data_IF_494936164998
#
_entry.id   IF_494936164998
#
_cell.length_a   1.000
_cell.length_b   1.000
_cell.length_c   1.000
_cell.angle_alpha   90.00
_cell.angle_beta   90.00
_cell.angle_gamma   90.00
#
_symmetry.space_group_name_H-M   'P 1'
#
loop_
_entity.id
_entity.type
_entity.pdbx_description
1 polymer ?
#
# COMPACT_ATOMS: atom_id res chain seq x y z
N UNK A 1 11.94 41.45 12.13
CA UNK A 1 11.70 39.96 11.68
C UNK A 1 9.68 39.94 12.09
N UNK A 2 8.79 40.36 11.33
CA UNK A 2 7.58 40.58 11.70
C UNK A 2 6.82 39.14 11.84
N UNK A 3 6.17 38.42 13.01
CA UNK A 3 5.48 37.58 13.44
C UNK A 3 4.52 37.57 12.96
N UNK A 4 3.68 38.78 11.87
CA UNK A 4 2.31 38.94 11.33
C UNK A 4 2.82 38.12 10.04
N UNK A 5 3.63 38.80 9.31
CA UNK A 5 3.84 38.01 8.11
C UNK A 5 4.13 36.73 8.13
N UNK A 6 5.08 35.99 9.07
CA UNK A 6 4.83 34.40 9.00
C UNK A 6 3.44 33.96 9.47
N UNK A 7 2.59 34.43 10.19
CA UNK A 7 1.82 33.50 10.65
C UNK A 7 0.55 33.99 9.26
N UNK A 8 0.61 34.57 8.38
CA UNK A 8 -0.21 35.01 7.28
C UNK A 8 0.11 34.06 6.21
N UNK A 9 1.30 33.92 6.04
CA UNK A 9 1.71 32.96 5.16
C UNK A 9 1.35 31.45 5.47
N UNK A 10 1.45 31.05 7.16
CA UNK A 10 1.46 30.08 6.87
C UNK A 10 -0.32 29.69 7.24
N UNK A 11 -0.78 30.58 7.98
CA UNK A 11 -2.28 30.01 7.72
C UNK A 11 -2.95 30.58 6.10
N UNK A 12 -2.68 30.62 4.90
CA UNK A 12 -3.07 30.94 3.85
C UNK A 12 -1.68 30.09 2.85
N UNK A 13 -0.90 29.16 3.60
CA UNK A 13 -0.30 28.62 2.31
C UNK A 13 -1.53 27.23 2.59
N UNK A 14 -1.50 26.45 0.99
CA UNK A 14 -2.04 25.78 0.49
C UNK A 14 -2.00 24.74 1.21
N UNK A 15 -2.75 23.49 1.82
CA UNK A 15 -2.30 22.10 2.38
C UNK A 15 -1.29 21.35 1.30
N UNK A 16 -0.45 21.77 1.89
CA UNK A 16 0.88 20.29 1.71
C UNK A 16 -0.25 18.87 1.63
N UNK A 17 -0.19 18.64 0.34
CA UNK A 17 -0.86 17.51 0.20
C UNK A 17 -0.67 16.54 1.05
N UNK A 18 -1.14 15.11 1.73
CA UNK A 18 -0.79 14.16 2.31
C UNK A 18 -0.55 13.34 1.08
N UNK A 19 0.65 12.13 1.66
CA UNK A 19 1.19 11.35 0.36
C UNK A 19 0.26 10.17 0.01
N UNK A 20 -0.84 10.13 0.91
CA UNK A 20 -1.73 9.34 1.39
C UNK A 20 -3.26 10.02 0.05
N UNK A 21 -3.20 11.00 -0.58
CA UNK A 21 -4.47 11.56 -0.66
C UNK A 21 -5.34 10.65 -1.88
N UNK A 22 -6.09 10.33 -2.25
CA UNK A 22 -6.13 10.07 -3.47
C UNK A 22 -6.49 10.90 -4.75
N UNK A 23 -6.70 10.49 -5.94
CA UNK A 23 -6.93 11.48 -7.22
C UNK A 23 -5.90 12.20 -7.40
N UNK A 24 -4.83 12.12 -7.41
CA UNK A 24 -3.44 12.37 -7.63
C UNK A 24 -2.56 11.60 -8.36
N UNK A 25 -3.17 11.15 -9.40
CA UNK A 25 -1.94 9.75 -10.08
C UNK A 25 -1.44 10.98 -11.10
N UNK A 26 -0.64 10.90 -11.64
CA UNK A 26 0.10 11.26 -12.90
C UNK A 26 -0.58 10.59 -14.24
N UNK A 27 -1.13 9.09 -13.90
CA UNK A 27 -1.64 8.39 -14.83
C UNK A 27 -2.66 8.56 -14.88
N UNK A 28 -3.67 8.49 -16.25
CA UNK A 28 -4.85 8.40 -16.23
C UNK A 28 -5.51 7.40 -15.46
N UNK A 29 -6.96 8.24 -14.70
CA UNK A 29 -7.56 7.24 -14.01
C UNK A 29 -8.88 6.57 -15.30
N UNK A 30 -8.91 5.21 -14.56
CA UNK A 30 -9.99 4.29 -15.26
C UNK A 30 -11.22 5.16 -15.37
N UNK A 31 -11.84 4.90 -16.46
CA UNK A 31 -13.70 5.58 -16.85
C UNK A 31 -14.54 4.79 -15.57
N UNK A 32 -14.51 6.10 -14.96
CA UNK A 32 -15.51 5.34 -13.93
C UNK A 32 -16.73 6.04 -13.45
N UNK A 33 -17.91 5.49 -13.17
CA UNK A 33 -19.19 6.40 -12.64
C UNK A 33 -18.84 7.37 -11.89
N UNK A 34 -19.53 8.11 -10.85
CA UNK A 34 -19.78 8.72 -10.30
C UNK A 34 -19.22 8.32 -8.93
N UNK A 35 -20.43 7.04 -8.48
CA UNK A 35 -20.24 6.45 -7.20
C UNK A 35 -18.82 5.31 -6.98
N UNK A 36 -18.60 5.13 -7.82
CA UNK A 36 -17.15 4.23 -9.05
C UNK A 36 -16.43 5.06 -8.30
N UNK A 37 -16.31 6.13 -8.57
CA UNK A 37 -14.96 7.17 -8.39
C UNK A 37 -14.49 7.52 -6.70
N UNK A 38 -15.82 6.95 -6.22
CA UNK A 38 -15.81 7.50 -4.43
C UNK A 38 -15.15 6.22 -4.44
N UNK A 39 -15.48 5.27 -4.63
CA UNK A 39 -15.43 3.76 -4.26
C UNK A 39 -13.85 3.47 -4.18
N UNK A 40 -13.31 3.91 -5.76
CA UNK A 40 -12.20 3.66 -6.19
C UNK A 40 -11.11 4.53 -5.02
N UNK A 41 -11.36 5.73 -5.16
CA UNK A 41 -10.33 6.84 -4.30
C UNK A 41 -10.00 6.19 -2.70
N UNK A 42 -11.45 5.86 -2.19
CA UNK A 42 -11.09 5.14 -0.77
C UNK A 42 -10.34 4.15 -0.91
N UNK A 43 -10.25 3.09 -2.01
CA UNK A 43 -9.46 1.72 -1.96
C UNK A 43 -8.31 2.64 -2.16
N UNK A 44 -7.65 3.32 -3.41
CA UNK A 44 -6.27 3.92 -3.86
C UNK A 44 -5.97 4.98 -1.98
N UNK A 45 -6.93 5.39 -1.42
CA UNK A 45 -6.20 5.86 -0.15
C UNK A 45 -5.38 4.92 0.75
N UNK A 46 -6.30 3.86 0.90
CA UNK A 46 -6.04 3.03 1.67
C UNK A 46 -4.44 1.54 0.98
N UNK A 47 -4.44 1.85 -0.35
CA UNK A 47 -3.49 1.45 -0.92
C UNK A 47 -2.48 1.79 -0.58
N UNK A 48 -2.26 3.26 -0.88
CA UNK A 48 -1.16 4.39 -1.04
C UNK A 48 -0.58 4.63 0.82
N UNK A 49 -1.66 4.00 1.74
CA UNK A 49 -0.69 3.89 3.08
C UNK A 49 0.08 2.53 3.50
N UNK A 50 -0.12 1.71 2.50
CA UNK A 50 0.75 0.55 2.20
C UNK A 50 1.43 0.56 1.71
N UNK A 51 1.59 1.58 0.47
CA UNK A 51 2.49 1.35 -0.36
C UNK A 51 3.91 2.60 -0.13
N UNK A 52 3.57 3.15 1.08
CA UNK A 52 4.57 4.23 1.51
C UNK A 52 5.33 3.26 2.56
N UNK A 53 4.45 2.32 3.18
CA UNK A 53 4.93 1.32 4.09
C UNK A 53 5.94 0.13 3.53
N UNK A 54 5.83 0.30 2.10
CA UNK A 54 5.98 -0.93 1.40
C UNK A 54 7.68 -1.71 1.68
N UNK A 55 7.97 -0.78 1.72
CA UNK A 55 10.15 -1.10 2.29
C UNK A 55 10.26 -1.40 3.34
N UNK A 56 9.42 -0.88 4.25
CA UNK A 56 9.77 -1.51 5.59
C UNK A 56 9.16 -2.83 5.71
N UNK A 57 7.42 -3.32 5.31
CA UNK A 57 7.21 -4.04 4.96
C UNK A 57 8.47 -5.54 4.07
N UNK A 58 8.94 -4.97 3.70
CA UNK A 58 9.79 -5.94 2.97
C UNK A 58 11.04 -5.92 3.51
N UNK A 59 11.34 -5.05 4.20
CA UNK A 59 12.71 -5.38 5.05
C UNK A 59 12.12 -6.22 6.49
N UNK A 60 10.77 -6.36 7.16
CA UNK A 60 10.59 -7.07 7.83
C UNK A 60 10.35 -8.54 7.25
N UNK A 61 9.81 -8.63 6.42
CA UNK A 61 9.83 -9.99 5.20
C UNK A 61 11.26 -10.41 5.63
N UNK A 62 12.25 -9.98 4.55
CA UNK A 62 13.59 -10.64 4.80
C UNK A 62 14.46 -10.84 5.90
N UNK A 63 13.98 -9.97 7.03
CA UNK A 63 14.61 -10.16 8.42
C UNK A 63 14.32 -11.57 8.84
N UNK A 64 13.57 -12.43 8.05
CA UNK A 64 13.19 -13.81 8.53
C UNK A 64 13.88 -14.73 7.75
N UNK A 65 14.87 -14.51 7.07
CA UNK A 65 15.77 -15.22 6.62
C UNK A 65 15.75 -16.33 5.77
N UNK A 66 13.75 -16.77 5.92
CA UNK A 66 13.73 -18.55 4.89
C UNK A 66 12.85 -17.84 3.99
N UNK A 67 12.70 -16.37 3.37
CA UNK A 67 11.68 -16.09 2.41
C UNK A 67 13.04 -15.56 1.08
N UNK A 68 12.09 -16.06 -0.09
CA UNK A 68 12.77 -15.88 -1.37
C UNK A 68 13.29 -14.84 -1.35
N UNK A 69 14.35 -13.99 -1.78
CA UNK A 69 14.20 -12.57 -2.46
C UNK A 69 13.70 -12.07 -3.02
N UNK A 70 13.22 -11.19 -2.70
CA UNK A 70 12.40 -9.83 -3.66
C UNK A 70 13.09 -8.41 -3.25
N UNK A 71 12.39 -7.54 -4.59
CA UNK A 71 13.42 -6.17 -4.17
C UNK A 71 13.10 -5.68 -3.24
N UNK A 72 12.02 -6.01 -2.31
CA UNK A 72 11.84 -5.49 -0.78
C UNK A 72 10.90 -4.24 -0.74
N UNK A 73 10.02 -4.42 -1.69
CA UNK A 73 9.21 -3.35 -1.45
C UNK A 73 7.56 -4.25 -2.44
N UNK A 74 6.84 -4.50 -0.66
CA UNK A 74 6.15 -5.06 -1.09
C UNK A 74 4.88 -4.50 -0.52
N UNK A 75 3.29 -4.83 -0.96
CA UNK A 75 2.01 -4.42 -0.19
C UNK A 75 1.22 -6.02 -0.57
N UNK A 76 -0.09 -5.95 0.64
CA UNK A 76 -0.89 -6.74 0.26
C UNK A 76 -2.35 -6.65 0.70
N UNK A 77 -2.76 -6.08 -0.79
CA UNK A 77 -3.50 -5.28 -1.16
C UNK A 77 -5.18 -6.13 -0.43
N UNK A 78 -5.13 -7.46 0.04
CA UNK A 78 -6.15 -7.80 0.67
C UNK A 78 -5.91 -7.79 1.99
N UNK A 79 -5.09 -7.35 2.60
CA UNK A 79 -4.77 -6.97 3.94
C UNK A 79 -5.26 -5.59 4.19
N UNK A 80 -4.77 -4.43 2.86
CA UNK A 80 -5.35 -3.13 3.63
C UNK A 80 -6.66 -3.16 3.21
N UNK A 81 -7.48 -4.16 2.14
CA UNK A 81 -8.84 -4.27 1.97
C UNK A 81 -9.75 -4.75 3.48
N UNK A 82 -8.86 -5.73 4.19
CA UNK A 82 -9.64 -5.91 5.52
C UNK A 82 -9.47 -4.88 6.62
N UNK A 83 -8.62 -4.07 6.42
CA UNK A 83 -8.23 -2.69 7.09
C UNK A 83 -8.97 -1.84 6.73
N UNK A 84 -9.63 -1.72 5.54
CA UNK A 84 -10.61 -0.62 5.37
C UNK A 84 -11.75 -0.91 5.59
N UNK A 85 -12.21 -2.48 5.88
CA UNK A 85 -13.50 -3.09 6.18
C UNK A 85 -13.66 -2.46 7.86
N UNK A 86 -12.74 -2.86 8.33
CA UNK A 86 -12.36 -2.79 9.86
C UNK A 86 -12.84 -1.29 9.95
N UNK A 87 -11.96 -0.36 9.01
CA UNK A 87 -12.56 1.37 9.82
C UNK A 87 -13.55 1.42 9.77
N UNK A 88 -14.43 1.15 8.60
CA UNK A 88 -15.81 1.32 7.85
C UNK A 88 -16.64 0.65 7.99
N UNK A 89 -16.33 -0.15 9.57
CA UNK A 89 -17.07 -1.15 9.84
C UNK A 89 -18.39 -2.17 8.89
N UNK A 90 -17.67 -2.60 8.29
CA UNK A 90 -18.07 -3.19 6.78
C UNK A 90 -18.83 -2.52 5.90
N UNK A 91 -18.80 -1.39 5.93
CA UNK A 91 -19.52 -0.32 4.61
C UNK A 91 -18.61 0.62 4.18
N UNK A 92 -17.18 -0.61 3.61
CA UNK A 92 -16.46 0.03 2.75
C UNK A 92 -16.51 -0.31 1.10
N UNK A 93 -16.03 -0.13 0.62
CA UNK A 93 -15.99 -0.04 -1.28
C UNK A 93 -15.57 -2.32 -1.57
N UNK A 94 -15.92 -2.54 -2.07
CA UNK A 94 -16.35 -3.58 -2.10
C UNK A 94 -14.87 -4.46 -2.62
N UNK A 95 -14.60 -5.58 -2.55
CA UNK A 95 -13.28 -5.95 -2.83
C UNK A 95 -12.62 -6.29 -4.27
N UNK A 96 -13.61 -6.30 -5.28
CA UNK A 96 -13.56 -5.88 -6.35
C UNK A 96 -13.00 -4.70 -7.17
N UNK A 97 -13.33 -3.74 -6.50
CA UNK A 97 -12.67 -1.93 -6.57
C UNK A 97 -11.31 -2.40 -6.12
N UNK A 98 -11.04 -2.95 -4.60
CA UNK A 98 -9.37 -2.82 -4.84
C UNK A 98 -8.99 -3.86 -5.69
N UNK A 99 -9.39 -4.71 -6.02
CA UNK A 99 -8.73 -5.57 -7.40
C UNK A 99 -8.94 -4.93 -8.72
N UNK A 100 -9.65 -3.72 -8.90
CA UNK A 100 -9.81 -2.76 -9.57
C UNK A 100 -8.23 -1.66 -9.97
N UNK A 101 -8.25 -1.11 -8.64
CA UNK A 101 -7.19 -0.19 -8.21
C UNK A 101 -5.85 -1.08 -8.48
N UNK A 102 -5.66 -2.56 -8.35
CA UNK A 102 -4.43 -3.08 -8.15
C UNK A 102 -4.05 -3.48 -9.46
N UNK A 103 -4.85 -3.91 -10.42
CA UNK A 103 -4.90 -4.14 -12.04
C UNK A 103 -5.04 -2.54 -12.64
N UNK A 104 -5.27 -1.44 -12.11
CA UNK A 104 -4.69 -0.11 -12.79
C UNK A 104 -3.49 0.06 -12.43
N UNK A 105 -3.16 -0.02 -11.41
CA UNK A 105 -1.42 0.09 -10.63
C UNK A 105 -0.59 -0.97 -11.73
N UNK A 106 -0.93 -1.93 -11.92
CA UNK A 106 -0.47 -3.26 -12.38
C UNK A 106 -0.13 -2.95 -14.15
N UNK A 107 -1.60 -2.61 -14.50
CA UNK A 107 -0.90 -2.15 -15.80
C UNK A 107 -0.04 -0.99 -16.24
N UNK A 108 -0.16 -0.30 -15.36
CA UNK A 108 0.82 0.91 -15.17
C UNK A 108 2.04 0.57 -15.09
N UNK A 109 2.72 -0.53 -14.60
CA UNK A 109 3.61 -1.35 -14.12
C UNK A 109 4.21 -0.62 -12.82
N UNK A 110 3.45 0.02 -11.72
CA UNK A 110 3.93 0.75 -10.61
C UNK A 110 3.70 -0.63 -10.06
N UNK A 111 3.25 -1.89 -9.71
CA UNK A 111 2.95 -3.22 -9.27
C UNK A 111 3.13 -4.07 -10.03
N UNK A 112 3.24 -5.32 -9.64
CA UNK A 112 3.98 -6.79 -10.40
C UNK A 112 3.27 -7.75 -8.99
N UNK A 113 3.01 -8.66 -9.66
CA UNK A 113 2.68 -9.81 -9.00
C UNK A 113 3.72 -10.92 -9.01
N UNK A 114 4.10 -11.39 -7.42
CA UNK A 114 4.96 -11.81 -7.25
C UNK A 114 5.14 -13.03 -8.02
N UNK A 115 6.24 -14.51 -7.83
CA UNK A 115 5.79 -16.04 -8.20
C UNK A 115 5.03 -16.57 -7.52
N UNK A 116 4.45 -17.22 -7.52
CA UNK A 116 3.15 -18.43 -6.64
C UNK A 116 4.36 -19.33 -6.10
N UNK A 117 5.23 -19.26 -5.90
CA UNK A 117 6.30 -19.88 -4.75
C UNK A 117 6.72 -19.18 -3.90
N UNK A 118 7.63 -17.81 -4.84
CA UNK A 118 7.71 -16.56 -3.48
C UNK A 118 6.05 -16.36 -2.57
N UNK A 119 5.12 -15.99 -3.40
CA UNK A 119 4.12 -15.41 -2.30
C UNK A 119 3.96 -16.48 -1.56
N UNK A 120 3.65 -17.82 -1.78
CA UNK A 120 3.59 -19.04 -0.81
C UNK A 120 4.23 -19.15 0.32
N UNK A 121 5.57 -19.07 0.00
CA UNK A 121 6.97 -19.01 1.06
C UNK A 121 6.51 -17.64 2.13
N UNK A 122 6.54 -16.37 1.77
CA UNK A 122 6.36 -15.00 2.60
C UNK A 122 4.17 -15.53 3.10
N UNK A 123 3.66 -16.12 2.83
CA UNK A 123 2.42 -16.61 3.27
C UNK A 123 2.46 -17.61 4.53
N UNK A 124 3.66 -18.41 4.17
CA UNK A 124 3.35 -19.34 5.56
C UNK A 124 4.54 -19.05 6.17
N UNK A 125 5.33 -18.00 5.59
CA UNK A 125 6.46 -17.12 7.45
C UNK A 125 5.81 -16.30 7.61
N UNK A 126 4.29 -15.72 6.95
CA UNK A 126 3.49 -14.95 8.27
C UNK A 126 2.83 -16.06 9.14
N UNK A 127 2.11 -16.79 8.56
CA UNK A 127 1.83 -17.89 9.55
C UNK A 127 2.41 -18.20 10.98
N UNK A 128 3.76 -18.40 10.79
CA UNK A 128 4.68 -18.85 11.41
C UNK A 128 5.21 -17.91 12.39
N UNK A 129 5.12 -16.32 11.57
CA UNK A 129 5.55 -15.27 12.82
C UNK A 129 4.02 -15.13 13.82
N UNK A 130 2.93 -15.40 13.05
CA UNK A 130 1.80 -15.27 13.53
C UNK A 130 2.12 -16.37 15.05
N UNK A 131 1.73 -17.19 14.78
CA UNK A 131 1.57 -18.35 15.26
C UNK A 131 2.71 -18.67 16.86
N UNK A 132 3.93 -17.72 16.58
CA UNK A 132 4.68 -17.61 17.49
C UNK A 132 4.29 -16.44 18.08
N UNK A 133 4.04 -15.50 17.75
CA UNK A 133 3.92 -13.90 18.73
C UNK A 133 2.57 -14.44 19.30
N UNK A 134 1.55 -15.40 18.88
CA UNK A 134 0.11 -15.23 19.62
C UNK A 134 -0.33 -17.05 19.44
N UNK A 135 0.84 -17.55 19.94
CA UNK A 135 0.30 -19.23 20.32
C UNK A 135 -0.99 -19.34 20.69
N UNK A 136 -2.27 -18.59 21.01
CA UNK A 136 -3.52 -19.17 21.41
C UNK A 136 -4.45 -18.48 20.03
N UNK A 137 -3.75 -18.24 18.98
CA UNK A 137 -4.60 -17.53 17.99
C UNK A 137 -4.26 -18.95 16.59
N UNK A 138 -5.20 -19.31 16.90
CA UNK A 138 -5.59 -20.66 15.96
C UNK A 138 -7.08 -20.13 14.86
N UNK A 139 -7.03 -19.82 13.84
CA UNK A 139 -7.69 -19.60 12.58
C UNK A 139 -7.96 -21.03 12.64
N UNK A 140 -8.78 -21.38 11.83
CA UNK A 140 -9.52 -22.75 11.69
C UNK A 140 -8.59 -23.23 10.42
N UNK A 141 -7.18 -24.19 10.63
CA UNK A 141 -6.52 -24.32 9.94
C UNK A 141 -4.59 -24.27 10.48
N UNK A 142 -3.96 -23.58 9.66
CA UNK A 142 -2.77 -23.48 9.23
C UNK A 142 -2.04 -22.34 9.95
N UNK A 143 -2.96 -21.58 10.22
CA UNK A 143 -2.37 -20.03 10.96
C UNK A 143 -3.03 -18.78 9.89
N UNK A 144 -3.05 -19.43 8.78
CA UNK A 144 -3.21 -18.38 7.08
C UNK A 144 -4.36 -17.84 7.23
N UNK A 145 -4.35 -16.66 6.73
CA UNK A 145 -5.05 -15.68 6.33
C UNK A 145 -5.78 -15.50 5.01
N UNK A 146 -6.73 -15.55 4.88
CA UNK A 146 -7.60 -15.29 3.30
C UNK A 146 -6.49 -14.98 2.39
N UNK A 147 -5.86 -13.12 2.75
CA UNK A 147 -4.83 -12.62 1.85
C UNK A 147 -3.60 -12.68 2.28
N UNK A 148 -2.97 -13.84 2.67
CA UNK A 148 -2.00 -14.14 3.19
C UNK A 148 -0.74 -14.43 1.70
N UNK A 149 -1.83 -14.99 0.57
CA UNK A 149 -0.80 -15.27 -0.63
C UNK A 149 -1.18 -13.93 -1.42
N UNK A 150 -1.85 -12.83 -1.30
CA UNK A 150 -1.79 -12.03 -2.12
C UNK A 150 -0.69 -10.00 -1.94
N UNK A 151 0.52 -11.08 -2.03
CA UNK A 151 1.82 -10.68 -1.93
C UNK A 151 2.03 -10.01 -3.31
N UNK A 152 2.02 -8.31 -3.53
CA UNK A 152 2.52 -7.62 -4.76
C UNK A 152 4.18 -6.92 -4.40
N UNK A 153 4.38 -7.28 -5.14
CA UNK A 153 5.93 -6.13 -5.47
C UNK A 153 5.74 -4.52 -5.88
N UNK A 154 6.06 -3.45 -5.53
CA UNK A 154 6.21 -2.51 -5.96
C UNK A 154 7.71 -2.07 -6.85
N UNK A 155 7.29 -1.51 -7.66
CA UNK A 155 8.46 -0.68 -8.51
C UNK A 155 8.50 0.60 -8.21
N UNK A 156 9.37 0.87 -7.69
CA UNK A 156 9.60 2.37 -6.51
C UNK A 156 9.49 3.44 -7.52
N UNK A 157 10.52 3.02 -8.61
CA UNK A 157 10.82 4.54 -10.15
C UNK A 157 9.25 4.63 -10.48
N UNK A 158 8.61 3.34 -11.10
CA UNK A 158 7.75 3.62 -11.65
C UNK A 158 6.22 4.04 -10.55
N UNK A 159 5.80 3.44 -9.79
CA UNK A 159 5.26 3.94 -8.56
C UNK A 159 5.56 5.74 -8.14
N UNK A 160 6.64 6.26 -8.10
CA UNK A 160 7.15 7.81 -8.39
C UNK A 160 7.08 8.08 -9.72
N UNK A 161 6.84 7.60 -10.88
CA UNK A 161 6.29 8.70 -12.25
C UNK A 161 4.56 8.65 -12.02
N UNK A 162 4.34 7.52 -11.19
CA UNK A 162 2.91 7.74 -11.28
C UNK A 162 2.19 8.83 -9.39
N UNK A 163 3.20 8.95 -8.80
CA UNK A 163 2.83 9.12 -7.81
C UNK A 163 3.84 10.39 -7.22
N UNK A 164 4.16 11.36 -7.82
CA UNK A 164 5.63 12.25 -7.59
C UNK A 164 5.51 12.42 -5.70
N UNK A 165 4.57 12.65 -5.44
CA UNK A 165 4.23 13.28 -4.45
C UNK A 165 4.94 12.09 -2.76
N UNK A 166 4.59 10.56 -3.52
CA UNK A 166 5.53 9.98 -2.84
C UNK A 166 6.97 9.67 -2.23
N UNK A 167 7.81 11.09 -3.03
CA UNK A 167 9.06 11.06 -2.78
C UNK A 167 9.37 12.15 -1.55
N UNK A 168 7.82 12.51 -1.05
CA UNK A 168 7.85 13.37 0.48
C UNK A 168 7.42 12.56 1.45
N UNK A 169 6.73 11.22 1.52
CA UNK A 169 6.35 10.32 2.48
C UNK A 169 7.20 10.11 3.44
N UNK A 170 8.57 9.52 3.04
CA UNK A 170 9.64 9.22 4.20
C UNK A 170 11.12 8.79 3.81
N UNK A 171 12.10 8.26 4.00
CA UNK A 171 13.64 8.26 3.92
C UNK A 171 13.81 7.37 2.69
N UNK A 172 13.01 6.26 2.69
CA UNK A 172 13.01 5.04 1.57
C UNK A 172 12.53 5.53 0.44
N UNK A 173 11.08 6.53 0.13
CA UNK A 173 10.55 7.45 -1.05
C UNK A 173 11.77 7.82 -1.37
N UNK A 174 11.88 9.08 -0.73
CA UNK A 174 12.93 10.30 -0.96
C UNK A 174 14.50 9.82 -1.45
N UNK A 175 14.90 8.68 -0.85
CA UNK A 175 15.94 7.87 -1.69
C UNK A 175 15.95 7.31 -3.10
N UNK A 176 15.06 6.83 -3.34
CA UNK A 176 14.30 6.54 -4.82
C UNK A 176 14.23 7.56 -5.73
N UNK A 177 13.37 8.74 -5.17
CA UNK A 177 13.13 9.85 -6.00
C UNK A 177 14.85 10.79 -6.38
N UNK A 178 15.65 10.26 -5.56
CA UNK A 178 17.21 10.62 -6.28
C UNK A 178 18.09 9.55 -6.59
N UNK A 179 17.51 9.01 -7.33
CA UNK A 179 18.68 7.55 -8.18
C UNK A 179 18.05 8.14 -9.93
#
# INVERSE_FOLDING_TARGET
MSRIGDWWQSSNAKPRRHPTDPGHAAAPYPALSRSGRVAFAQCEQYLLREIVEARAWGRQVASRGDTPDTDGWLVMPGRTHSSLMDDSRGMGAMPAVMDSVVQWLADAGAIRPLSEHTRRAIAASNAEERLRDYPEYHPDGDGRRTWDDDVWEVEPIRMLQIYPHLADANDDWSQQARR
#
